data_IF_369713081320
#
_entry.id   IF_369713081320
#
_cell.length_a   1.000
_cell.length_b   1.000
_cell.length_c   1.000
_cell.angle_alpha   90.00
_cell.angle_beta   90.00
_cell.angle_gamma   90.00
#
_symmetry.space_group_name_H-M   'P 1'
#
loop_
_entity.id
_entity.type
_entity.pdbx_description
1 polymer ?
#
# COMPACT_ATOMS: atom_id res chain seq x y z
N UNK A 1 -0.80 25.61 2.43
CA UNK A 1 -0.08 24.73 1.25
C UNK A 1 -1.62 24.46 0.25
N UNK A 2 -1.92 24.57 -0.49
CA UNK A 2 -3.32 23.84 -1.13
C UNK A 2 -2.63 22.73 -1.63
N UNK A 3 -3.72 21.59 -1.23
CA UNK A 3 -3.51 20.27 -1.97
C UNK A 3 -3.30 20.52 -3.50
N UNK A 4 -2.81 20.04 -4.15
CA UNK A 4 -2.62 19.52 -5.60
C UNK A 4 -1.85 20.71 -6.58
N UNK A 5 -1.59 21.86 -5.71
CA UNK A 5 -0.38 22.84 -6.65
C UNK A 5 0.64 22.79 -5.69
N UNK A 6 1.96 21.91 -5.78
CA UNK A 6 3.02 21.53 -4.68
C UNK A 6 4.07 21.16 -5.49
N UNK A 7 5.14 21.49 -5.18
CA UNK A 7 6.73 20.39 -5.40
C UNK A 7 6.29 19.17 -5.74
N UNK A 8 5.47 18.05 -5.32
CA UNK A 8 5.15 17.11 -5.36
C UNK A 8 4.53 16.91 -6.75
N UNK A 9 3.66 17.90 -7.02
CA UNK A 9 2.76 17.76 -8.37
C UNK A 9 3.81 18.17 -9.30
N UNK A 10 4.28 19.30 -9.14
CA UNK A 10 5.62 19.61 -10.05
C UNK A 10 6.18 18.66 -10.80
N UNK A 11 6.86 17.76 -9.46
CA UNK A 11 7.72 16.98 -9.78
C UNK A 11 7.29 15.46 -10.51
N UNK A 12 5.77 15.12 -9.96
CA UNK A 12 5.43 14.27 -10.67
C UNK A 12 5.12 14.21 -11.95
N UNK A 13 4.26 15.58 -12.50
CA UNK A 13 4.01 15.98 -13.71
C UNK A 13 5.36 15.84 -14.86
N UNK A 14 6.64 16.05 -13.93
CA UNK A 14 8.09 16.07 -14.84
C UNK A 14 8.15 14.62 -15.30
N UNK A 15 8.10 13.73 -14.29
CA UNK A 15 8.89 12.39 -14.02
C UNK A 15 7.70 11.31 -14.60
N UNK A 16 6.22 11.82 -14.75
CA UNK A 16 4.98 10.84 -14.86
C UNK A 16 5.36 9.26 -15.75
N UNK A 17 6.35 9.97 -17.24
CA UNK A 17 6.86 9.17 -17.87
C UNK A 17 7.13 7.55 -17.72
N UNK A 18 7.87 7.89 -16.63
CA UNK A 18 9.02 6.87 -15.58
C UNK A 18 8.08 6.04 -14.31
N UNK A 19 6.81 6.36 -14.53
CA UNK A 19 5.98 5.36 -13.81
C UNK A 19 5.08 4.77 -14.86
N UNK A 20 4.78 2.97 -14.13
CA UNK A 20 3.75 2.39 -14.64
C UNK A 20 2.49 2.64 -13.26
N UNK A 21 1.78 4.07 -14.45
CA UNK A 21 0.36 4.72 -14.02
C UNK A 21 -0.64 3.07 -13.84
N UNK A 22 -1.00 2.47 -12.73
CA UNK A 22 -1.92 1.73 -12.46
C UNK A 22 -4.06 2.25 -12.51
N UNK A 23 -3.98 2.04 -14.03
CA UNK A 23 -5.26 2.41 -14.47
C UNK A 23 -7.02 1.71 -13.87
N UNK A 24 -8.10 1.65 -14.57
CA UNK A 24 -9.02 0.66 -14.16
C UNK A 24 -8.17 -0.72 -13.64
N UNK A 25 -8.92 -0.92 -12.34
CA UNK A 25 -8.28 -2.40 -11.61
C UNK A 25 -8.46 -3.72 -12.61
N UNK A 26 -8.16 -4.69 -12.74
CA UNK A 26 -9.05 -5.58 -13.01
C UNK A 26 -9.31 -6.58 -12.20
N UNK A 27 -10.21 -7.20 -12.66
CA UNK A 27 -11.00 -7.67 -11.60
C UNK A 27 -10.45 -8.88 -10.71
N UNK A 28 -9.51 -9.14 -11.04
CA UNK A 28 -8.24 -9.87 -10.09
C UNK A 28 -8.24 -8.81 -8.29
N UNK A 29 -7.46 -7.74 -9.28
CA UNK A 29 -7.49 -6.46 -8.10
C UNK A 29 -8.61 -6.32 -7.19
N UNK A 30 -9.61 -6.03 -8.06
CA UNK A 30 -11.17 -5.52 -7.42
C UNK A 30 -11.55 -6.96 -6.36
N UNK A 31 -11.34 -8.54 -6.86
CA UNK A 31 -11.40 -9.72 -5.84
C UNK A 31 -10.76 -9.35 -4.65
N UNK A 32 -9.27 -9.13 -4.62
CA UNK A 32 -8.27 -9.01 -3.75
C UNK A 32 -8.60 -8.02 -2.68
N UNK A 33 -8.89 -6.83 -3.25
CA UNK A 33 -9.39 -5.58 -2.47
C UNK A 33 -10.29 -6.03 -1.86
N UNK A 34 -11.59 -6.12 -2.24
CA UNK A 34 -13.14 -7.21 -1.65
C UNK A 34 -12.81 -8.03 -0.16
N UNK A 35 -11.55 -8.48 -0.65
CA UNK A 35 -11.32 -9.64 0.54
C UNK A 35 -10.47 -9.15 1.33
N UNK A 36 -9.27 -8.19 1.04
CA UNK A 36 -8.59 -7.44 2.17
C UNK A 36 -9.18 -6.45 2.75
N UNK A 37 -10.25 -5.53 2.25
CA UNK A 37 -11.38 -4.89 2.84
C UNK A 37 -12.06 -5.57 4.34
N UNK A 38 -12.39 -6.87 3.40
CA UNK A 38 -13.22 -7.66 4.44
C UNK A 38 -13.22 -7.96 5.22
N UNK A 39 -11.73 -8.71 5.48
CA UNK A 39 -11.29 -8.72 6.83
C UNK A 39 -10.54 -7.58 7.65
N UNK A 40 -10.20 -6.89 6.88
CA UNK A 40 -9.64 -5.88 7.47
C UNK A 40 -11.33 -4.74 9.03
N UNK A 41 -12.07 -5.28 7.80
CA UNK A 41 -13.39 -4.44 8.72
C UNK A 41 -13.77 -5.90 9.42
N UNK A 42 -13.62 -6.70 9.48
CA UNK A 42 -14.11 -8.34 10.56
C UNK A 42 -13.35 -8.07 11.88
N UNK A 43 -11.76 -7.81 11.37
CA UNK A 43 -10.39 -7.37 12.91
C UNK A 43 -11.22 -6.31 13.66
N UNK A 44 -11.38 -6.74 15.03
CA UNK A 44 -11.82 -6.44 15.88
C UNK A 44 -10.35 -5.53 16.41
N UNK A 45 -9.90 -5.64 16.34
CA UNK A 45 -8.21 -4.92 17.00
C UNK A 45 -8.61 -3.14 16.39
N UNK A 46 -9.12 -2.84 15.26
CA UNK A 46 -8.53 -1.90 14.37
C UNK A 46 -9.92 -0.68 14.75
N UNK A 47 -9.71 0.57 15.01
CA UNK A 47 -11.03 1.62 15.36
C UNK A 47 -11.69 1.15 13.88
N UNK A 48 -13.23 1.69 14.37
CA UNK A 48 -14.02 2.15 13.25
C UNK A 48 -13.14 3.20 12.06
N UNK A 49 -12.63 4.27 12.48
CA UNK A 49 -11.78 5.26 11.45
C UNK A 49 -10.87 5.10 10.97
N UNK A 50 -9.80 3.94 12.03
CA UNK A 50 -9.00 2.83 10.88
C UNK A 50 -8.94 2.29 9.91
N UNK A 51 -10.47 1.59 10.13
CA UNK A 51 -11.20 0.56 8.94
C UNK A 51 -11.39 1.47 7.66
N UNK A 52 -12.17 2.61 7.83
CA UNK A 52 -12.86 3.61 7.16
C UNK A 52 -11.72 4.74 6.38
N UNK A 53 -10.47 5.02 6.87
CA UNK A 53 -9.37 5.46 6.34
C UNK A 53 -8.43 4.45 5.39
N UNK A 54 -8.29 3.08 5.95
CA UNK A 54 -7.96 2.50 5.45
C UNK A 54 -8.25 1.90 3.58
N UNK A 55 -9.50 1.75 3.89
CA UNK A 55 -10.59 1.66 2.97
C UNK A 55 -10.77 2.93 1.91
N UNK A 56 -10.32 3.60 1.88
CA UNK A 56 -10.30 4.67 1.77
C UNK A 56 -8.88 5.60 0.89
N UNK A 57 -8.11 4.83 1.54
CA UNK A 57 -6.63 5.29 0.89
C UNK A 57 -5.91 4.60 -0.26
N UNK A 58 -4.62 4.91 -0.68
CA UNK A 58 -3.59 4.00 -2.15
C UNK A 58 -3.67 2.79 -1.25
N UNK A 59 -3.36 2.82 0.39
CA UNK A 59 -2.25 2.05 0.57
C UNK A 59 -3.43 0.91 0.04
N UNK A 60 -4.51 0.43 0.29
CA UNK A 60 -6.08 -0.80 0.58
C UNK A 60 -5.68 -1.25 -1.01
N UNK A 61 -5.64 -0.37 -1.86
CA UNK A 61 -5.32 -0.65 -3.73
C UNK A 61 -4.22 -1.14 -3.79
N UNK A 62 -2.50 -0.73 -2.95
CA UNK A 62 -1.32 -0.81 -3.23
C UNK A 62 -1.27 -2.80 -2.63
N UNK A 63 -1.84 -2.74 -1.65
CA UNK A 63 -1.90 -4.53 -1.29
C UNK A 63 -2.62 -5.45 -1.66
N UNK A 64 -3.85 -4.75 -2.51
CA UNK A 64 -5.10 -5.59 -3.35
C UNK A 64 -3.89 -5.76 -4.46
N UNK A 65 -3.33 -4.84 -5.43
CA UNK A 65 -2.45 -5.31 -6.45
C UNK A 65 -1.28 -6.08 -6.14
N UNK A 66 -0.20 -6.37 -4.85
CA UNK A 66 0.32 -7.02 -4.27
C UNK A 66 -0.25 -8.28 -3.79
N UNK A 67 -1.47 -8.74 -3.61
CA UNK A 67 -1.93 -9.98 -3.13
C UNK A 67 -2.69 -10.38 -4.88
N UNK A 68 -3.03 -9.61 -5.75
CA UNK A 68 -3.65 -9.92 -6.68
C UNK A 68 -2.35 -10.47 -7.89
N UNK A 69 -1.22 -9.63 -8.32
CA UNK A 69 -0.39 -10.53 -8.82
C UNK A 69 1.14 -10.80 -8.10
N UNK A 70 1.26 -10.75 -6.74
CA UNK A 70 2.33 -11.74 -6.16
C UNK A 70 3.40 -10.68 -6.12
N UNK A 71 3.48 -9.50 -6.11
CA UNK A 71 4.41 -8.22 -6.57
C UNK A 71 4.93 -8.16 -5.26
N UNK A 72 5.88 -7.68 -5.12
CA UNK A 72 6.44 -6.74 -4.00
C UNK A 72 6.51 -5.72 -3.53
N UNK A 73 5.64 -5.25 -2.85
CA UNK A 73 5.26 -3.99 -2.00
C UNK A 73 7.03 -3.29 -0.95
N UNK A 74 7.20 -2.38 -1.48
CA UNK A 74 8.04 -1.55 -0.81
C UNK A 74 7.94 -0.58 -0.06
N UNK A 75 7.97 -0.58 1.34
CA UNK A 75 7.37 0.49 1.99
C UNK A 75 8.40 0.92 3.01
N UNK A 76 7.94 2.01 3.89
CA UNK A 76 8.66 3.06 4.72
C UNK A 76 8.31 2.30 5.99
N UNK A 77 6.99 2.09 6.06
CA UNK A 77 6.41 1.52 7.27
C UNK A 77 6.90 0.53 8.17
N UNK A 78 6.66 0.43 9.52
CA UNK A 78 7.43 -1.11 10.02
C UNK A 78 6.04 -1.89 10.86
N UNK A 79 6.06 -3.13 10.65
CA UNK A 79 5.16 -3.62 11.58
C UNK A 79 5.16 -3.40 12.49
N UNK A 80 3.64 -3.73 13.05
CA UNK A 80 3.03 -3.23 14.69
C UNK A 80 2.14 -4.16 15.32
N UNK A 81 1.89 -5.15 15.50
CA UNK A 81 1.34 -6.22 15.94
C UNK A 81 0.26 -5.49 16.64
N UNK A 82 0.32 -4.86 17.34
CA UNK A 82 -0.61 -4.28 18.25
C UNK A 82 -1.28 -2.99 17.73
N UNK A 83 -1.01 -2.69 16.91
CA UNK A 83 -1.41 -1.04 16.29
C UNK A 83 -3.32 -1.30 16.28
N UNK A 84 -4.20 -0.43 17.01
CA UNK A 84 -5.48 -0.23 16.69
C UNK A 84 -6.09 1.13 15.86
N UNK A 85 -5.37 1.77 15.99
CA UNK A 85 -5.37 3.17 15.31
C UNK A 85 -5.23 3.43 13.75
N UNK A 86 -4.76 2.53 13.21
CA UNK A 86 -4.50 2.64 11.64
C UNK A 86 -3.80 0.98 10.94
N UNK A 87 -4.26 0.77 10.11
CA UNK A 87 -3.87 -0.13 9.20
C UNK A 87 -2.75 -0.20 8.74
N UNK A 88 -1.92 -0.68 8.65
CA UNK A 88 -0.52 -0.66 8.42
C UNK A 88 -0.01 -1.31 7.06
N UNK A 89 0.75 -0.86 5.92
CA UNK A 89 0.71 -2.13 4.85
C UNK A 89 1.36 -3.79 5.18
N UNK A 90 2.50 -3.39 5.96
CA UNK A 90 3.41 -4.21 6.59
C UNK A 90 1.93 -5.34 7.27
N UNK A 91 1.28 -5.09 7.86
CA UNK A 91 0.16 -5.97 8.85
C UNK A 91 -0.59 -6.43 7.82
N UNK A 92 -1.17 -5.82 7.04
CA UNK A 92 -1.92 -6.53 5.84
C UNK A 92 -1.05 -7.48 5.04
N UNK A 93 0.18 -6.92 4.69
CA UNK A 93 1.28 -7.74 3.89
C UNK A 93 1.36 -9.25 4.73
N UNK A 94 1.52 -9.48 5.93
CA UNK A 94 1.22 -10.29 7.09
C UNK A 94 0.72 -11.42 6.72
N UNK A 95 -0.87 -10.98 7.02
CA UNK A 95 -1.87 -11.43 7.08
C UNK A 95 -2.35 -12.07 6.05
N UNK A 96 -2.31 -11.37 4.68
CA UNK A 96 -1.68 -11.77 3.49
C UNK A 96 -0.91 -12.95 2.49
N UNK A 97 -0.08 -12.76 3.37
CA UNK A 97 1.37 -13.32 2.93
C UNK A 97 1.69 -13.04 1.54
N UNK A 98 1.58 -11.82 1.62
CA UNK A 98 2.10 -10.34 0.64
C UNK A 98 3.76 -10.41 0.53
N UNK A 99 4.48 -10.38 0.06
CA UNK A 99 5.94 -9.94 -0.02
C UNK A 99 6.20 -8.59 0.40
N UNK A 100 6.38 -8.25 1.18
CA UNK A 100 6.96 -6.44 1.22
C UNK A 100 8.58 -6.44 2.11
N UNK A 101 8.94 -5.41 1.29
CA UNK A 101 10.69 -4.99 1.99
C UNK A 101 10.24 -3.26 2.26
N UNK A 102 11.44 -3.13 3.21
CA UNK A 102 11.78 -1.88 3.52
C UNK A 102 12.77 -1.16 2.24
N UNK A 103 12.58 0.22 2.46
CA UNK A 103 13.86 0.56 1.50
C UNK A 103 15.24 0.37 1.20
N UNK A 104 15.88 0.03 2.17
CA UNK A 104 16.90 -0.75 2.11
C UNK A 104 17.40 -1.79 1.92
N UNK A 105 16.23 -2.86 2.36
CA UNK A 105 15.93 -3.92 1.39
C UNK A 105 16.03 -3.84 0.04
N UNK A 106 15.50 -3.02 -0.81
CA UNK A 106 14.78 -2.60 -1.69
C UNK A 106 16.02 -1.93 -2.64
N UNK A 107 16.74 -1.06 -1.68
CA UNK A 107 18.03 -0.79 -2.69
C UNK A 107 19.21 -1.49 -2.72
N UNK A 108 19.69 -2.26 -1.94
CA UNK A 108 19.90 -3.96 -2.21
C UNK A 108 19.84 -4.29 -3.09
N UNK A 109 18.39 -4.77 -3.49
CA UNK A 109 17.97 -5.40 -4.15
C UNK A 109 18.41 -4.77 -5.86
N UNK A 110 17.86 -3.56 -5.70
CA UNK A 110 18.49 -3.00 -7.30
C UNK A 110 19.97 -2.54 -7.15
N UNK A 111 20.64 -3.12 -6.48
CA UNK A 111 22.38 -2.71 -6.71
C UNK A 111 22.57 -1.72 -6.22
N UNK A 112 21.97 -1.10 -5.75
CA UNK A 112 22.09 0.65 -4.91
C UNK A 112 23.21 -0.03 -3.71
N UNK A 113 24.58 0.82 -3.38
CA UNK A 113 25.00 0.05 -2.02
C UNK A 113 25.65 1.52 -1.68
N UNK A 114 25.20 1.82 -0.26
CA UNK A 114 25.85 3.47 0.42
C UNK A 114 27.02 3.26 0.96
#
# INVERSE_FOLDING_TARGET
MRRGQDLLVEWYERECAKFTVLGIPDPKVIHSYRVIINSTNANEQYTPSAKKEFASSADSWLCAYGLAFGDTIVTLEKYEADIKKRVKIPNICREFGIKYIDLLQFMREIGIRL
#
